data_IF_076033158795
#
_entry.id   IF_076033158795
#
_cell.length_a   1.000
_cell.length_b   1.000
_cell.length_c   1.000
_cell.angle_alpha   90.00
_cell.angle_beta   90.00
_cell.angle_gamma   90.00
#
_symmetry.space_group_name_H-M   'P 1'
#
loop_
_entity.id
_entity.type
_entity.pdbx_description
1 polymer ?
#
# COMPACT_ATOMS: atom_id res chain seq x y z
N UNK A 1 5.53 -11.24 2.42
CA UNK A 1 6.31 -9.99 3.22
C UNK A 1 5.38 -10.07 4.50
N UNK A 2 6.13 -9.28 5.33
CA UNK A 2 5.61 -9.47 7.02
C UNK A 2 4.39 -10.40 7.45
N UNK A 3 4.51 -11.64 7.37
CA UNK A 3 3.85 -12.18 7.90
C UNK A 3 3.64 -12.61 9.86
N UNK A 4 4.99 -12.21 9.99
CA UNK A 4 5.48 -12.23 11.59
C UNK A 4 4.67 -10.96 12.08
N UNK A 5 3.82 -10.52 11.64
CA UNK A 5 3.23 -9.41 11.98
C UNK A 5 1.78 -9.45 12.01
N UNK A 6 1.28 -10.76 11.23
CA UNK A 6 -0.34 -10.71 11.56
C UNK A 6 -1.22 -10.51 13.20
N UNK A 7 -0.53 -10.94 13.50
CA UNK A 7 -1.38 -11.09 15.05
C UNK A 7 -1.67 -9.62 15.59
N UNK A 8 -0.29 -8.57 15.22
CA UNK A 8 -0.39 -6.68 15.78
C UNK A 8 -2.07 -6.62 14.97
N UNK A 9 -2.64 -6.82 14.70
CA UNK A 9 -3.83 -6.16 13.84
C UNK A 9 -4.75 -6.98 14.87
N UNK A 10 -4.52 -7.49 16.24
CA UNK A 10 -5.66 -7.65 17.30
C UNK A 10 -5.38 -6.54 18.09
N UNK A 11 -4.78 -5.71 17.80
CA UNK A 11 -4.57 -4.23 19.07
C UNK A 11 -5.29 -3.35 18.43
N UNK A 12 -5.99 -3.29 17.20
CA UNK A 12 -6.78 -2.66 16.87
C UNK A 12 -7.91 -2.18 16.88
N UNK A 13 -8.65 -0.92 17.48
CA UNK A 13 -10.34 -1.07 17.62
C UNK A 13 -11.06 -1.33 16.14
N UNK A 14 -12.65 -1.80 16.13
CA UNK A 14 -13.38 -2.03 15.37
C UNK A 14 -13.43 -0.87 14.57
N UNK A 15 -13.74 -0.59 13.16
CA UNK A 15 -13.70 -1.46 12.13
C UNK A 15 -12.06 -1.61 11.66
N UNK A 16 -11.59 -1.09 12.00
CA UNK A 16 -9.68 -1.22 11.37
C UNK A 16 -9.65 -2.89 11.73
N UNK A 17 -9.65 -3.33 13.03
CA UNK A 17 -9.12 -4.51 12.72
C UNK A 17 -9.76 -5.82 11.91
N UNK A 18 -10.45 -5.59 11.82
CA UNK A 18 -11.56 -6.38 10.67
C UNK A 18 -10.83 -6.03 9.05
N UNK A 19 -10.86 -4.68 8.65
CA UNK A 19 -10.26 -4.30 7.48
C UNK A 19 -8.58 -4.88 7.37
N UNK A 20 -7.85 -4.82 8.33
CA UNK A 20 -6.43 -5.15 8.09
C UNK A 20 -6.66 -6.55 8.23
N UNK A 21 -7.27 -7.20 8.86
CA UNK A 21 -7.29 -8.67 8.84
C UNK A 21 -7.96 -9.36 7.36
N UNK A 22 -8.60 -8.77 6.54
CA UNK A 22 -9.58 -8.96 5.61
C UNK A 22 -8.84 -8.48 4.44
N UNK A 23 -8.07 -8.00 4.52
CA UNK A 23 -6.68 -7.17 3.42
C UNK A 23 -6.21 -8.16 2.21
N UNK A 24 -6.46 -8.50 1.23
CA UNK A 24 -6.43 -9.49 0.39
C UNK A 24 -5.17 -9.92 0.21
N UNK A 25 -4.51 -8.55 0.12
CA UNK A 25 -2.90 -9.16 -0.67
C UNK A 25 -1.89 -8.14 -0.08
N UNK A 26 -0.45 -7.90 -0.03
CA UNK A 26 0.10 -6.96 0.82
C UNK A 26 -0.01 -5.51 0.48
N UNK A 27 -0.05 -4.82 1.44
CA UNK A 27 -0.19 -3.50 1.37
C UNK A 27 1.03 -2.81 1.01
N UNK A 28 1.21 -3.31 -0.50
CA UNK A 28 2.67 -2.30 -0.87
C UNK A 28 2.05 -2.21 -2.50
N UNK A 29 2.94 -1.03 -3.18
CA UNK A 29 2.49 -0.53 -4.12
C UNK A 29 3.89 0.39 -4.73
N UNK A 30 3.68 -0.22 -6.01
CA UNK A 30 5.14 0.91 -6.79
C UNK A 30 4.66 2.02 -7.21
N UNK A 31 4.66 3.24 -6.45
CA UNK A 31 3.77 4.51 -6.93
C UNK A 31 4.66 5.14 -7.89
N UNK A 32 5.96 5.02 -7.76
CA UNK A 32 6.86 5.67 -9.30
C UNK A 32 7.71 4.53 -9.73
N UNK A 33 7.90 4.61 -10.66
CA UNK A 33 9.07 3.78 -11.89
C UNK A 33 10.05 5.26 -12.35
N UNK A 34 10.65 5.45 -12.17
CA UNK A 34 11.67 6.16 -12.98
C UNK A 34 12.99 5.26 -13.23
N UNK A 35 13.10 5.69 -14.79
CA UNK A 35 14.52 4.99 -15.17
C UNK A 35 14.98 5.91 -16.51
N UNK A 36 16.16 6.17 -16.93
CA UNK A 36 16.84 6.62 -18.22
C UNK A 36 16.69 5.55 -19.66
N UNK A 37 16.13 6.02 -19.99
CA UNK A 37 15.71 4.90 -21.89
C UNK A 37 16.29 4.80 -22.44
N UNK A 38 16.64 3.42 -23.05
CA UNK A 38 17.74 2.81 -23.28
C UNK A 38 18.04 3.78 -24.57
N UNK A 39 16.98 4.13 -25.22
CA UNK A 39 17.26 4.80 -26.73
C UNK A 39 17.87 5.88 -26.53
N UNK A 40 16.68 7.29 -26.46
CA UNK A 40 17.33 8.55 -26.35
C UNK A 40 17.83 8.97 -24.99
N UNK A 41 17.70 8.07 -24.05
CA UNK A 41 18.85 8.76 -22.80
C UNK A 41 18.00 9.67 -21.92
N UNK A 42 16.93 9.92 -22.25
CA UNK A 42 16.15 10.83 -21.86
C UNK A 42 15.93 10.44 -20.44
N UNK A 43 15.28 10.97 -19.27
CA UNK A 43 14.82 10.54 -17.81
C UNK A 43 13.43 10.74 -18.44
N UNK A 44 12.82 9.38 -17.93
CA UNK A 44 11.38 8.76 -17.74
C UNK A 44 10.98 9.06 -16.21
N UNK A 45 9.65 9.44 -16.17
CA UNK A 45 8.67 9.08 -15.08
C UNK A 45 7.82 8.50 -15.14
N UNK A 46 6.90 7.63 -14.61
CA UNK A 46 5.78 7.01 -14.67
C UNK A 46 5.27 7.57 -12.86
N UNK A 47 4.10 7.81 -12.73
CA UNK A 47 3.21 7.53 -11.88
C UNK A 47 2.00 6.53 -11.91
N UNK A 48 1.94 5.92 -10.73
CA UNK A 48 0.41 5.10 -10.61
C UNK A 48 -0.22 5.50 -9.17
N UNK A 49 -1.34 6.44 -9.29
CA UNK A 49 -2.41 6.45 -7.90
C UNK A 49 -2.22 5.52 -7.23
N UNK A 50 -2.41 5.99 -5.95
CA UNK A 50 -2.82 4.83 -5.08
C UNK A 50 -4.15 4.01 -5.06
N UNK A 51 -3.87 2.39 -5.34
CA UNK A 51 -5.12 2.02 -5.14
C UNK A 51 -6.29 2.07 -4.07
N UNK A 52 -7.06 1.89 -4.23
CA UNK A 52 -8.73 2.20 -3.47
C UNK A 52 -8.67 1.11 -2.08
N UNK A 53 -8.17 -0.01 -2.37
CA UNK A 53 -8.33 -0.48 -1.79
C UNK A 53 -7.04 -0.14 -0.24
N UNK A 54 -6.10 0.58 -0.60
CA UNK A 54 -5.14 0.76 -0.28
C UNK A 54 -5.16 2.07 0.63
N UNK A 55 -5.93 3.26 -0.45
CA UNK A 55 -6.23 4.28 -0.02
C UNK A 55 -8.08 4.20 1.15
N UNK A 56 -8.08 3.08 1.31
CA UNK A 56 -9.30 3.04 2.07
C UNK A 56 -8.41 2.16 3.59
N UNK A 57 -7.87 1.65 3.55
CA UNK A 57 -6.99 0.87 4.72
C UNK A 57 -5.91 2.30 5.58
N UNK A 58 -5.44 3.06 4.28
CA UNK A 58 -4.90 4.32 4.89
C UNK A 58 -6.13 5.18 5.83
N UNK A 59 -6.81 5.58 5.16
CA UNK A 59 -8.08 6.19 5.88
C UNK A 59 -8.52 5.85 6.91
N UNK A 60 -8.46 4.29 7.38
CA UNK A 60 -8.97 3.64 8.67
C UNK A 60 -8.05 3.98 9.52
N UNK A 61 -6.62 3.95 9.07
CA UNK A 61 -5.71 4.24 10.02
C UNK A 61 -5.20 5.95 10.46
N UNK A 62 -5.69 6.39 9.50
CA UNK A 62 -5.27 7.77 10.11
C UNK A 62 -6.31 8.61 10.69
N UNK A 63 -7.63 7.68 11.09
CA UNK A 63 -8.83 8.04 11.82
C UNK A 63 -8.53 7.40 13.23
N UNK A 64 -7.50 7.04 13.22
CA UNK A 64 -6.93 6.08 14.82
C UNK A 64 -6.80 6.94 15.75
#
# INVERSE_FOLDING_TARGET
YGQAFRTKANRLPEPLKSQVKAFPRQALHAWLLAFRHPTTHLTMRFEAPLPRDMEELVGGFRKL
#
